data_IF_376269932792
#
_entry.id   IF_376269932792
#
_cell.length_a   1.000
_cell.length_b   1.000
_cell.length_c   1.000
_cell.angle_alpha   90.00
_cell.angle_beta   90.00
_cell.angle_gamma   90.00
#
_symmetry.space_group_name_H-M   'P 1'
#
loop_
_entity.id
_entity.type
_entity.pdbx_description
1 polymer ?
#
# COMPACT_ATOMS: atom_id res chain seq x y z
N UNK A 1 -18.23 7.26 15.07
CA UNK A 1 -18.00 7.79 13.89
C UNK A 1 -18.86 7.16 12.60
N UNK A 2 -19.87 8.28 11.72
CA UNK A 2 -20.20 7.64 11.16
C UNK A 2 -19.51 7.08 9.89
N UNK A 3 -20.29 5.92 8.87
CA UNK A 3 -19.78 5.59 7.83
C UNK A 3 -19.15 6.38 7.31
N UNK A 4 -19.66 7.43 6.93
CA UNK A 4 -19.27 8.74 5.70
C UNK A 4 -18.06 9.06 6.28
N UNK A 5 -18.26 9.43 7.30
CA UNK A 5 -16.52 9.57 8.15
C UNK A 5 -15.39 8.95 8.36
N UNK A 6 -15.72 7.29 8.56
CA UNK A 6 -14.83 6.48 8.11
C UNK A 6 -14.41 6.20 7.04
N UNK A 7 -14.57 6.31 6.08
CA UNK A 7 -15.02 6.35 4.50
C UNK A 7 -13.96 7.85 3.71
N UNK A 8 -14.20 9.06 4.79
CA UNK A 8 -13.59 10.47 4.32
C UNK A 8 -11.54 9.96 5.58
N UNK A 9 -11.55 9.34 6.21
CA UNK A 9 -10.27 9.12 7.07
C UNK A 9 -9.57 8.11 5.83
N UNK A 10 -10.63 7.09 5.37
CA UNK A 10 -9.40 6.30 4.91
C UNK A 10 -9.10 6.29 3.76
N UNK A 11 -9.94 7.82 2.98
CA UNK A 11 -9.31 8.00 1.51
C UNK A 11 -7.97 9.07 1.85
N UNK A 12 -8.01 9.92 3.42
CA UNK A 12 -7.19 10.70 3.49
C UNK A 12 -6.00 10.05 3.70
N UNK A 13 -6.29 8.81 4.47
CA UNK A 13 -4.95 7.57 4.87
C UNK A 13 -4.15 7.04 3.97
N UNK A 14 -4.87 6.70 2.84
CA UNK A 14 -5.03 6.15 1.33
C UNK A 14 -4.23 7.39 0.73
N UNK A 15 -4.41 8.30 0.54
CA UNK A 15 -3.50 9.79 0.06
C UNK A 15 -2.21 9.57 1.31
N UNK A 16 -1.98 9.73 2.50
CA UNK A 16 -0.87 9.59 3.18
C UNK A 16 0.07 8.65 2.43
N UNK A 17 -0.68 7.27 2.83
CA UNK A 17 0.26 6.10 2.44
C UNK A 17 0.57 6.85 0.85
N UNK A 18 0.34 7.00 0.12
CA UNK A 18 0.38 6.99 -1.29
C UNK A 18 1.50 8.13 -1.49
N UNK A 19 1.85 9.40 -1.10
CA UNK A 19 2.22 10.83 -0.16
C UNK A 19 3.40 10.09 0.02
N UNK A 20 3.64 9.50 0.79
CA UNK A 20 4.99 8.42 1.63
C UNK A 20 5.73 7.67 0.49
N UNK A 21 4.90 6.48 -0.43
CA UNK A 21 5.66 6.19 -1.13
C UNK A 21 6.47 6.83 -2.25
N UNK A 22 5.35 7.31 -2.97
CA UNK A 22 5.82 8.33 -4.09
C UNK A 22 7.35 9.07 -3.92
N UNK A 23 7.58 9.64 -2.48
CA UNK A 23 8.95 10.35 -1.66
C UNK A 23 9.80 9.60 -1.74
N UNK A 24 9.38 7.77 -0.95
CA UNK A 24 10.54 7.03 -0.93
C UNK A 24 10.59 6.81 -2.57
N UNK A 25 9.98 6.27 -3.34
CA UNK A 25 10.77 5.65 -4.56
C UNK A 25 11.65 6.48 -4.97
N UNK A 26 10.64 8.06 -5.40
CA UNK A 26 11.75 8.93 -5.89
C UNK A 26 13.15 9.34 -5.29
N UNK A 27 13.03 9.29 -4.21
CA UNK A 27 14.45 9.25 -3.09
C UNK A 27 15.37 8.16 -3.40
N UNK A 28 14.80 7.22 -3.66
CA UNK A 28 15.48 5.83 -4.26
C UNK A 28 15.69 5.59 -2.73
N UNK A 29 15.27 5.49 -1.42
CA UNK A 29 15.45 5.99 -0.01
C UNK A 29 15.03 3.73 0.25
N UNK A 30 15.57 2.92 0.19
CA UNK A 30 15.64 1.59 0.38
C UNK A 30 15.21 1.26 0.94
N UNK A 31 16.08 1.67 2.74
CA UNK A 31 15.81 1.10 3.42
C UNK A 31 14.26 1.39 4.05
N UNK A 32 13.41 2.41 3.56
CA UNK A 32 11.97 2.42 4.34
C UNK A 32 11.13 1.54 3.48
N UNK A 33 11.51 0.47 2.34
CA UNK A 33 10.90 -0.20 1.33
C UNK A 33 9.70 -1.09 2.10
N UNK A 34 10.31 -1.63 3.09
CA UNK A 34 9.54 -2.67 4.18
C UNK A 34 8.90 -1.98 4.95
N UNK A 35 8.93 -0.47 5.34
CA UNK A 35 7.80 0.12 6.13
C UNK A 35 6.84 0.59 5.15
N UNK A 36 7.19 1.01 3.75
CA UNK A 36 6.13 1.12 2.91
C UNK A 36 5.74 -0.01 2.42
N UNK A 37 5.51 -1.08 2.34
CA UNK A 37 5.16 -2.65 2.33
C UNK A 37 4.08 -2.80 3.41
N UNK A 38 4.73 -2.81 4.37
CA UNK A 38 3.59 -2.73 6.01
C UNK A 38 2.77 -1.93 5.86
N UNK A 39 3.03 -0.42 5.20
CA UNK A 39 1.62 0.42 5.51
C UNK A 39 0.86 -0.20 4.32
N UNK A 40 0.82 -0.23 2.89
CA UNK A 40 0.17 -0.99 1.60
C UNK A 40 -0.55 -2.46 2.05
N UNK A 41 0.05 -3.05 3.02
CA UNK A 41 -0.11 -4.52 3.20
C UNK A 41 -1.63 -4.11 4.24
N UNK A 42 -1.18 -3.37 4.89
CA UNK A 42 -2.39 -2.73 6.60
C UNK A 42 -3.55 -2.13 5.93
N UNK A 43 -3.19 -1.21 4.66
CA UNK A 43 -4.47 -0.20 4.31
C UNK A 43 -5.47 -0.47 3.59
N UNK A 44 -4.34 -2.04 2.93
CA UNK A 44 -5.34 -3.04 2.11
C UNK A 44 -6.00 -4.28 2.28
N UNK A 45 -5.74 -4.60 4.06
CA UNK A 45 -6.48 -5.74 5.10
C UNK A 45 -7.60 -4.82 5.76
N UNK A 46 -7.74 -3.02 5.96
CA UNK A 46 -8.57 -2.46 6.05
C UNK A 46 -9.69 -2.68 4.66
N UNK A 47 -8.80 -2.31 3.64
CA UNK A 47 -9.93 -2.51 2.32
C UNK A 47 -11.18 -3.64 2.30
N UNK A 48 -10.09 -4.50 2.75
CA UNK A 48 -10.39 -5.66 2.52
C UNK A 48 -11.18 -6.23 3.92
N UNK A 49 -11.55 -5.99 4.68
CA UNK A 49 -12.31 -5.80 5.90
C UNK A 49 -13.58 -4.98 5.96
N UNK A 50 -13.77 -4.18 4.60
CA UNK A 50 -14.44 -2.96 4.67
C UNK A 50 -15.40 -3.73 3.06
N UNK A 51 -15.21 -4.71 2.80
CA UNK A 51 -15.48 -5.47 1.85
C UNK A 51 -15.41 -5.56 0.46
N UNK A 52 -13.85 -4.85 -0.05
CA UNK A 52 -13.24 -4.83 -1.01
C UNK A 52 -12.61 -6.32 -1.06
N UNK A 53 -13.70 -6.82 -2.14
CA UNK A 53 -12.77 -8.48 -2.33
C UNK A 53 -11.62 -8.47 -2.73
N UNK A 54 -10.86 -9.43 -1.99
CA UNK A 54 -9.20 -9.27 -2.28
C UNK A 54 -8.05 -8.01 -2.06
N UNK A 55 -8.62 -6.88 -1.18
CA UNK A 55 -8.36 -5.41 -0.92
C UNK A 55 -6.83 -5.48 -1.07
N UNK A 56 -6.31 -6.78 0.35
CA UNK A 56 -4.74 -6.37 0.01
C UNK A 56 -4.45 -6.59 -0.91
N UNK A 57 -4.30 -7.68 -1.97
CA UNK A 57 -3.62 -8.14 -3.10
C UNK A 57 -3.76 -6.95 -3.95
N UNK A 58 -5.07 -6.65 -4.42
CA UNK A 58 -5.00 -5.64 -5.72
C UNK A 58 -4.11 -4.32 -4.87
N UNK A 59 -4.42 -3.75 -3.95
CA UNK A 59 -3.71 -2.71 -3.63
C UNK A 59 -2.07 -3.04 -3.90
N UNK A 60 -1.55 -4.25 -3.38
CA UNK A 60 0.04 -4.66 -3.78
C UNK A 60 0.39 -4.73 -5.11
N UNK A 61 -0.67 -5.48 -5.70
CA UNK A 61 -0.90 -5.46 -7.36
C UNK A 61 -0.38 -4.30 -7.92
N UNK A 62 -1.22 -3.35 -7.69
CA UNK A 62 -0.89 -2.18 -7.99
C UNK A 62 0.47 -1.14 -8.44
N UNK A 63 0.51 -0.76 -6.67
CA UNK A 63 1.96 -0.85 -6.22
C UNK A 63 2.89 -1.32 -6.92
N UNK A 64 2.81 -2.64 -7.13
CA UNK A 64 3.75 -3.47 -8.22
C UNK A 64 3.70 -2.89 -9.62
N UNK A 65 2.80 -2.59 -10.21
CA UNK A 65 2.37 -2.23 -11.47
C UNK A 65 3.18 -0.91 -11.70
N UNK A 66 2.49 -0.12 -10.43
CA UNK A 66 3.28 1.72 -10.85
C UNK A 66 5.02 1.67 -10.13
N UNK A 67 5.21 0.89 -9.53
CA UNK A 67 6.74 0.85 -9.55
C UNK A 67 7.38 -0.57 -10.44
N UNK A 68 7.21 -0.80 -11.77
CA UNK A 68 7.73 -1.70 -12.47
C UNK A 68 8.82 -2.42 -12.30
N UNK A 69 9.93 -1.52 -12.00
CA UNK A 69 11.25 -1.44 -12.48
C UNK A 69 11.68 -1.55 -10.79
N UNK A 70 11.31 -1.72 -9.95
CA UNK A 70 11.52 -1.46 -8.32
C UNK A 70 11.70 -2.73 -7.86
N UNK A 71 12.78 -3.93 -8.15
CA UNK A 71 12.85 -5.37 -7.39
C UNK A 71 12.85 -5.32 -5.95
N UNK A 72 13.56 -4.65 -5.73
CA UNK A 72 13.81 -4.40 -3.90
C UNK A 72 12.69 -4.12 -3.68
N UNK A 73 11.71 -3.25 -3.92
CA UNK A 73 10.29 -3.17 -3.47
C UNK A 73 9.40 -3.96 -3.57
N UNK A 74 9.28 -4.58 -4.74
CA UNK A 74 8.61 -5.74 -5.11
C UNK A 74 8.52 -7.51 -3.76
N UNK A 75 9.88 -7.18 -3.85
CA UNK A 75 10.46 -8.17 -2.61
C UNK A 75 10.14 -7.87 -1.36
N UNK A 76 9.65 -6.23 -0.74
CA UNK A 76 9.29 -6.17 0.59
C UNK A 76 7.96 -6.40 0.29
N UNK A 77 7.27 -6.58 -0.44
CA UNK A 77 5.74 -6.38 -0.60
C UNK A 77 5.44 -8.06 -0.49
N UNK A 78 6.13 -8.81 -1.22
CA UNK A 78 6.38 -10.48 -1.04
C UNK A 78 6.41 -10.74 0.70
N UNK A 79 7.31 -9.92 1.35
CA UNK A 79 7.68 -10.00 2.50
C UNK A 79 6.28 -9.50 3.37
N UNK A 80 5.20 -9.02 2.89
CA UNK A 80 3.86 -8.83 3.30
C UNK A 80 2.88 -9.49 2.89
N UNK A 81 2.79 -10.58 1.91
CA UNK A 81 1.96 -11.57 1.70
C UNK A 81 1.81 -11.28 0.09
N UNK A 82 2.10 -10.27 -0.44
CA UNK A 82 1.71 -9.83 -1.95
C UNK A 82 2.17 -11.65 -2.58
N UNK A 83 1.17 -11.64 -3.62
CA UNK A 83 1.22 -13.36 -4.45
C UNK A 83 1.24 -12.24 -6.22
N UNK A 84 2.34 -12.75 -6.55
CA UNK A 84 2.09 -11.56 -7.90
C UNK A 84 2.83 -13.09 -9.09
#
# INVERSE_FOLDING_TARGET
MSETEQDSYLKWVEQLVRKRVDGIMEGNYRKYYHECAGYIAALGEVMESRGILKGKQRLMLGYKQDYSRRRAFHEALRNFGMRD
#
